data_IF_648863179745
#
_entry.id   IF_648863179745
#
_cell.length_a   1.000
_cell.length_b   1.000
_cell.length_c   1.000
_cell.angle_alpha   90.00
_cell.angle_beta   90.00
_cell.angle_gamma   90.00
#
_symmetry.space_group_name_H-M   'P 1'
#
loop_
_entity.id
_entity.type
_entity.pdbx_description
1 polymer ?
#
# COMPACT_ATOMS: atom_id res chain seq x y z
N UNK A 1 11.51 19.76 -4.47
CA UNK A 1 12.32 19.39 -4.72
C UNK A 1 13.39 18.30 -3.97
N UNK A 2 13.62 19.03 -2.38
CA UNK A 2 14.26 18.01 -1.64
C UNK A 2 13.98 17.18 -0.91
N UNK A 3 12.53 17.01 -1.05
CA UNK A 3 11.38 15.76 -0.41
C UNK A 3 12.07 14.65 -1.39
N UNK A 4 11.47 14.71 -2.89
CA UNK A 4 11.97 13.83 -3.98
C UNK A 4 13.02 13.61 -3.80
N UNK A 5 14.35 14.12 -4.06
CA UNK A 5 15.36 14.04 -3.67
C UNK A 5 16.04 12.59 -2.96
N UNK A 6 15.14 13.02 -1.49
CA UNK A 6 15.62 11.48 -0.26
C UNK A 6 14.39 10.30 -0.42
N UNK A 7 13.87 10.65 -1.24
CA UNK A 7 12.77 9.27 -1.82
C UNK A 7 13.31 8.76 -2.93
N UNK A 8 13.89 9.49 -3.80
CA UNK A 8 15.06 8.35 -4.64
C UNK A 8 16.12 8.14 -3.92
N UNK A 9 16.21 8.90 -3.30
CA UNK A 9 18.34 7.82 -2.72
C UNK A 9 17.40 7.18 -2.20
N UNK A 10 16.54 7.26 -0.95
CA UNK A 10 15.85 6.13 -0.35
C UNK A 10 15.67 4.78 -1.10
N UNK A 11 14.52 4.87 -2.46
CA UNK A 11 14.48 3.64 -3.65
C UNK A 11 15.83 3.31 -3.70
N UNK A 12 16.63 3.95 -4.11
CA UNK A 12 18.37 3.55 -4.53
C UNK A 12 18.61 2.61 -3.93
N UNK A 13 18.56 3.12 -2.71
CA UNK A 13 19.66 2.26 -1.37
C UNK A 13 19.10 1.24 -1.35
N UNK A 14 17.48 1.03 -0.98
CA UNK A 14 16.62 0.08 -0.77
C UNK A 14 16.87 -1.25 -2.49
N UNK A 15 17.01 -0.45 -3.65
CA UNK A 15 17.66 -1.16 -4.56
C UNK A 15 18.87 -1.95 -4.46
N UNK A 16 19.74 -1.11 -4.28
CA UNK A 16 21.07 -1.10 -3.79
C UNK A 16 21.32 -2.75 -3.02
N UNK A 17 20.76 -2.61 -1.53
CA UNK A 17 20.64 -3.17 -0.93
C UNK A 17 20.56 -4.69 -1.35
N UNK A 18 19.23 -4.93 -1.28
CA UNK A 18 18.35 -5.55 -2.01
C UNK A 18 19.19 -6.29 -3.20
N UNK A 19 19.84 -5.83 -3.76
CA UNK A 19 20.97 -6.46 -5.11
C UNK A 19 22.17 -6.62 -4.24
N UNK A 20 22.27 -6.03 -3.36
CA UNK A 20 24.18 -6.60 -2.46
C UNK A 20 24.03 -7.41 -1.73
N UNK A 21 22.91 -7.92 -1.04
CA UNK A 21 22.45 -8.83 0.00
C UNK A 21 21.74 -9.93 0.00
N UNK A 22 22.02 -10.90 -0.14
CA UNK A 22 20.58 -12.30 -0.75
C UNK A 22 19.94 -12.30 0.91
N UNK A 23 20.47 -11.60 2.23
CA UNK A 23 19.78 -11.83 3.39
C UNK A 23 18.73 -10.99 3.66
N UNK A 24 17.61 -11.54 3.37
CA UNK A 24 15.82 -10.87 3.71
C UNK A 24 15.96 -9.95 5.70
N UNK A 25 16.90 -10.61 6.10
CA UNK A 25 16.62 -9.62 7.67
C UNK A 25 17.53 -8.40 7.12
N UNK A 26 18.51 -8.27 6.55
CA UNK A 26 19.25 -7.15 6.28
C UNK A 26 18.93 -6.27 5.62
N UNK A 27 17.77 -6.75 4.70
CA UNK A 27 16.57 -6.20 3.58
C UNK A 27 15.50 -5.40 3.96
N UNK A 28 15.25 -6.07 5.55
CA UNK A 28 13.97 -5.81 6.20
C UNK A 28 14.03 -4.61 6.97
N UNK A 29 15.40 -4.52 7.94
CA UNK A 29 15.99 -3.73 8.89
C UNK A 29 16.09 -2.51 7.97
N UNK A 30 17.17 -2.35 6.40
CA UNK A 30 16.95 -1.26 5.84
C UNK A 30 15.79 -0.62 5.75
N UNK A 31 14.73 -1.38 4.97
CA UNK A 31 13.51 -1.28 4.79
C UNK A 31 12.88 0.00 5.63
N UNK A 32 12.78 -0.50 6.88
CA UNK A 32 12.47 -0.21 8.19
C UNK A 32 13.01 1.42 8.66
N UNK A 33 14.70 1.22 8.57
CA UNK A 33 15.32 2.49 8.93
C UNK A 33 15.03 4.04 7.50
N UNK A 34 15.06 3.39 6.11
CA UNK A 34 14.32 3.85 5.40
C UNK A 34 12.98 4.65 5.35
N UNK A 35 11.74 3.70 5.55
CA UNK A 35 10.39 4.52 6.06
C UNK A 35 10.78 5.60 7.34
N UNK A 36 11.65 5.20 8.74
CA UNK A 36 11.59 6.25 9.70
C UNK A 36 12.06 7.48 8.74
N UNK A 37 13.50 7.60 8.36
CA UNK A 37 13.97 8.36 7.36
C UNK A 37 13.17 9.52 6.93
N UNK A 38 12.22 8.66 5.70
CA UNK A 38 11.28 8.92 4.93
C UNK A 38 10.18 9.70 5.77
N UNK A 39 9.76 9.11 7.01
CA UNK A 39 8.65 9.79 7.80
C UNK A 39 9.22 11.41 8.83
N UNK A 40 10.71 10.85 9.35
CA UNK A 40 11.26 11.93 9.76
C UNK A 40 11.10 13.03 8.84
N UNK A 41 11.63 13.13 7.37
CA UNK A 41 11.91 13.92 6.03
C UNK A 41 9.99 14.79 5.91
N UNK A 42 8.94 13.96 6.51
CA UNK A 42 8.22 14.68 6.02
C UNK A 42 7.45 15.20 6.82
N UNK A 43 7.90 15.01 8.32
CA UNK A 43 7.65 16.40 9.75
C UNK A 43 8.76 17.31 9.54
N UNK A 44 9.77 17.41 8.97
CA UNK A 44 10.52 18.42 8.67
C UNK A 44 10.21 19.06 7.56
N UNK A 45 9.68 19.16 6.85
CA UNK A 45 9.58 19.59 4.86
C UNK A 45 8.33 19.91 4.99
N UNK A 46 7.05 18.62 5.31
CA UNK A 46 5.80 19.35 5.20
C UNK A 46 4.88 19.82 6.26
N UNK A 47 4.18 20.59 5.97
CA UNK A 47 2.84 21.22 6.82
C UNK A 47 2.33 19.73 7.90
N UNK A 48 1.86 20.33 8.52
CA UNK A 48 1.65 18.59 9.38
C UNK A 48 0.70 18.37 9.52
N UNK A 49 -0.20 18.61 8.43
CA UNK A 49 -1.34 17.46 7.65
C UNK A 49 -0.94 16.92 6.51
N UNK A 50 -0.66 17.11 5.70
CA UNK A 50 0.16 16.82 4.55
C UNK A 50 1.42 15.49 4.66
N UNK A 51 1.83 15.95 5.85
CA UNK A 51 2.89 14.90 6.76
C UNK A 51 2.51 13.84 7.22
N UNK A 52 0.92 14.42 8.00
CA UNK A 52 0.63 13.04 8.25
C UNK A 52 -0.06 12.29 7.71
N UNK A 53 -0.69 12.73 6.63
CA UNK A 53 -1.14 12.08 5.15
C UNK A 53 -0.66 10.88 4.65
N UNK A 54 0.77 11.67 4.60
CA UNK A 54 2.08 10.82 3.56
C UNK A 54 2.27 9.68 4.48
N UNK A 55 2.54 9.95 5.34
CA UNK A 55 3.13 8.99 6.67
C UNK A 55 2.17 7.93 6.73
N UNK A 56 0.52 8.53 6.72
CA UNK A 56 -0.46 6.88 6.61
C UNK A 56 -0.48 6.70 5.30
N UNK A 57 0.03 6.98 4.04
CA UNK A 57 -0.06 6.56 3.02
C UNK A 57 0.83 5.32 2.76
N UNK A 58 2.24 5.99 3.24
CA UNK A 58 3.28 4.93 3.42
C UNK A 58 3.47 3.76 4.26
N UNK A 59 2.97 3.86 5.45
CA UNK A 59 2.42 3.15 6.97
C UNK A 59 1.32 2.00 6.02
N UNK A 60 0.52 2.81 5.28
CA UNK A 60 -0.84 1.50 4.82
C UNK A 60 -0.22 1.01 3.63
N UNK A 61 0.59 1.72 3.06
CA UNK A 61 1.52 0.63 1.70
C UNK A 61 2.44 -0.22 2.52
N UNK A 62 3.07 -0.19 2.98
CA UNK A 62 4.27 -1.06 4.09
C UNK A 62 3.36 -2.04 4.67
N UNK A 63 2.29 -2.02 5.49
CA UNK A 63 1.53 -2.69 6.42
C UNK A 63 0.70 -3.91 5.12
N UNK A 64 0.62 -3.64 4.20
CA UNK A 64 0.34 -4.72 3.04
C UNK A 64 1.59 -5.77 2.87
N UNK A 65 1.59 -6.74 3.17
CA UNK A 65 3.01 -7.63 3.04
C UNK A 65 2.61 -8.14 1.51
N UNK A 66 3.15 -8.22 0.84
CA UNK A 66 3.48 -9.13 -0.12
C UNK A 66 4.26 -10.18 0.06
N UNK A 67 3.07 -11.74 -0.44
CA UNK A 67 3.38 -12.77 -0.54
C UNK A 67 3.79 -13.48 -1.93
N UNK A 68 3.90 -12.44 -3.08
CA UNK A 68 3.66 -12.75 -4.27
C UNK A 68 4.30 -14.19 -4.86
N UNK A 69 5.93 -13.58 -4.43
CA UNK A 69 6.62 -14.92 -4.72
C UNK A 69 6.29 -16.17 -4.61
N UNK A 70 6.18 -16.81 -3.42
CA UNK A 70 5.62 -17.82 -3.13
C UNK A 70 4.22 -18.38 -3.50
N UNK A 71 3.32 -17.59 -3.81
CA UNK A 71 1.92 -17.49 -3.88
C UNK A 71 1.89 -18.05 -5.60
N UNK A 72 2.82 -17.17 -6.00
CA UNK A 72 3.35 -17.24 -7.55
C UNK A 72 3.79 -18.99 -7.67
N UNK A 73 4.93 -19.20 -7.12
CA UNK A 73 5.58 -20.96 -6.77
C UNK A 73 4.35 -21.85 -7.01
N UNK A 74 3.65 -21.95 -5.58
CA UNK A 74 2.33 -22.30 -5.03
C UNK A 74 1.30 -22.67 -6.49
N UNK A 75 1.10 -22.04 -7.39
CA UNK A 75 0.11 -22.17 -8.16
C UNK A 75 0.88 -22.56 -9.67
N UNK A 76 1.52 -22.13 -9.92
CA UNK A 76 2.77 -23.17 -11.32
C UNK A 76 3.04 -23.91 -11.26
N UNK A 77 3.67 -24.20 -10.09
CA UNK A 77 4.81 -25.67 -9.62
C UNK A 77 4.42 -26.82 -10.49
N UNK A 78 5.03 -27.11 -11.37
CA UNK A 78 5.05 -28.98 -11.85
C UNK A 78 4.29 -30.10 -10.58
N UNK A 79 3.87 -30.73 -10.80
CA UNK A 79 3.23 -32.10 -10.22
C UNK A 79 4.81 -32.63 -9.54
N UNK A 80 6.07 -32.73 -9.51
CA UNK A 80 6.87 -33.19 -9.44
C UNK A 80 7.64 -32.17 -8.77
N UNK A 81 7.50 -31.01 -8.80
CA UNK A 81 8.00 -29.66 -8.15
C UNK A 81 7.09 -29.72 -5.93
N UNK A 82 5.97 -29.81 -6.67
CA UNK A 82 4.58 -29.77 -5.54
C UNK A 82 3.06 -30.82 -6.31
N UNK A 83 3.31 -31.75 -6.15
CA UNK A 83 1.80 -32.65 -6.54
C UNK A 83 0.69 -32.37 -5.46
N UNK A 84 0.52 -31.77 -4.79
CA UNK A 84 -0.93 -31.09 -4.63
C UNK A 84 -0.64 -29.81 -4.46
N UNK A 85 -0.41 -29.16 -5.84
CA UNK A 85 -0.51 -28.01 -6.32
C UNK A 85 -1.52 -27.66 -7.49
N UNK A 86 -2.46 -26.74 -8.12
CA UNK A 86 -3.23 -26.00 -8.77
C UNK A 86 -2.28 -26.56 -10.07
N UNK A 87 -0.99 -26.30 -10.52
CA UNK A 87 -0.49 -26.16 -11.54
C UNK A 87 -0.74 -25.95 -12.79
N UNK A 88 -1.02 -24.70 -12.69
CA UNK A 88 -1.59 -23.29 -13.55
C UNK A 88 -0.15 -23.38 -14.94
N UNK A 89 -0.33 -23.62 -15.63
CA UNK A 89 0.89 -22.48 -16.83
C UNK A 89 1.13 -21.45 -16.78
N UNK A 90 2.31 -20.46 -16.58
CA UNK A 90 2.65 -19.30 -16.11
C UNK A 90 1.98 -18.61 -17.16
N UNK A 91 2.31 -18.71 -18.40
CA UNK A 91 1.09 -18.18 -19.73
C UNK A 91 -0.31 -18.20 -19.31
N UNK A 92 -0.98 -18.94 -18.61
CA UNK A 92 -2.09 -19.03 -18.36
C UNK A 92 -2.11 -18.17 -17.10
N UNK A 93 -1.51 -18.55 -15.98
CA UNK A 93 -1.47 -17.34 -14.97
C UNK A 93 -1.01 -15.97 -14.84
N UNK A 94 -0.18 -15.47 -15.74
CA UNK A 94 0.37 -14.30 -16.08
C UNK A 94 -0.53 -13.40 -16.89
N UNK A 95 -0.80 -14.22 -18.36
CA UNK A 95 -2.03 -13.05 -19.08
C UNK A 95 -3.48 -13.17 -18.40
N UNK A 96 -3.83 -14.20 -18.28
CA UNK A 96 -5.43 -14.59 -17.79
C UNK A 96 -5.77 -13.64 -16.47
N UNK A 97 -4.64 -13.91 -15.26
CA UNK A 97 -4.87 -13.11 -14.19
C UNK A 97 -4.60 -11.60 -14.18
N UNK A 98 -3.69 -11.64 -15.10
CA UNK A 98 -3.35 -9.96 -15.73
C UNK A 98 -4.85 -9.51 -16.73
N UNK A 99 -5.06 -9.94 -17.84
CA UNK A 99 -5.92 -9.65 -18.07
C UNK A 99 -7.46 -9.32 -17.17
N UNK A 100 -8.31 -10.07 -16.29
CA UNK A 100 -8.87 -10.28 -15.45
C UNK A 100 -8.35 -9.14 -14.35
N UNK A 101 -7.16 -8.80 -13.96
CA UNK A 101 -7.07 -7.57 -13.08
C UNK A 101 -7.28 -6.36 -13.86
N UNK A 102 -6.77 -6.21 -14.82
CA UNK A 102 -7.20 -4.69 -15.69
C UNK A 102 -8.68 -4.60 -15.68
N UNK A 103 -9.40 -5.95 -16.00
CA UNK A 103 -10.93 -5.29 -16.38
C UNK A 103 -11.55 -5.20 -14.50
N UNK A 104 -11.01 -5.79 -13.62
CA UNK A 104 -11.28 -5.49 -12.04
C UNK A 104 -10.97 -4.35 -11.67
N UNK A 105 -9.97 -3.63 -12.32
CA UNK A 105 -9.46 -2.59 -11.95
C UNK A 105 -10.47 -1.14 -12.50
N UNK A 106 -10.50 -1.36 -14.13
CA UNK A 106 -11.49 -0.50 -14.73
C UNK A 106 -12.67 -0.84 -13.74
N UNK A 107 -13.66 -1.74 -13.18
CA UNK A 107 -14.70 -1.65 -13.01
C UNK A 107 -14.36 -1.15 -11.42
N UNK A 108 -13.33 -1.49 -10.87
CA UNK A 108 -13.10 -0.72 -9.22
C UNK A 108 -13.61 0.80 -9.41
N UNK A 109 -12.55 1.31 -10.19
CA UNK A 109 -12.82 2.82 -10.97
C UNK A 109 -13.92 3.27 -11.62
N UNK A 110 -14.52 2.66 -11.60
CA UNK A 110 -16.27 2.82 -12.08
C UNK A 110 -17.52 2.98 -11.03
N UNK A 111 -17.18 1.72 -10.05
CA UNK A 111 -17.74 1.86 -8.88
C UNK A 111 -17.20 2.89 -8.06
N UNK A 112 -15.69 3.02 -7.86
CA UNK A 112 -16.04 4.16 -6.66
C UNK A 112 -16.21 5.11 -7.45
N UNK A 113 -16.40 5.77 -8.31
CA UNK A 113 -16.76 7.09 -8.42
C UNK A 113 -18.10 7.09 -8.90
N UNK A 114 -18.54 6.26 -8.84
CA UNK A 114 -20.51 5.98 -8.74
C UNK A 114 -21.07 5.69 -7.03
N UNK A 115 -20.43 5.73 -6.54
CA UNK A 115 -20.48 5.20 -5.01
C UNK A 115 -19.49 6.68 -4.30
N UNK A 116 -18.80 6.48 -4.33
CA UNK A 116 -17.53 7.66 -3.43
C UNK A 116 -18.22 9.36 -2.96
N UNK A 117 -18.91 9.54 -3.86
CA UNK A 117 -19.83 11.37 -3.57
C UNK A 117 -20.86 10.92 -2.46
N UNK A 118 -21.05 9.83 -2.14
CA UNK A 118 -22.03 9.24 -0.63
C UNK A 118 -21.23 9.16 0.30
N UNK A 119 -20.25 8.50 0.21
CA UNK A 119 -19.19 8.14 1.40
C UNK A 119 -18.41 9.14 2.07
N UNK A 120 -18.01 8.83 3.00
CA UNK A 120 -16.55 9.70 3.89
C UNK A 120 -15.49 8.92 3.35
N UNK A 121 -14.35 9.63 3.10
CA UNK A 121 -13.48 9.34 2.65
C UNK A 121 -12.61 7.95 3.90
N UNK A 122 -12.74 8.26 5.27
CA UNK A 122 -12.90 7.39 6.12
C UNK A 122 -13.49 6.27 5.97
N UNK A 123 -14.88 5.96 5.73
CA UNK A 123 -15.35 5.26 5.70
C UNK A 123 -15.22 4.08 4.57
N UNK A 124 -14.55 4.95 3.48
CA UNK A 124 -13.91 3.96 2.29
C UNK A 124 -13.04 2.85 2.57
N UNK A 125 -12.03 3.81 3.40
CA UNK A 125 -10.71 3.24 3.48
C UNK A 125 -10.77 2.17 4.80
N UNK A 126 -11.57 2.42 5.91
CA UNK A 126 -11.95 1.27 6.55
C UNK A 126 -12.64 0.17 6.15
N UNK A 127 -13.75 0.36 5.54
CA UNK A 127 -14.41 -0.96 3.90
C UNK A 127 -13.56 -1.44 3.45
N UNK A 128 -13.10 -0.95 2.85
CA UNK A 128 -12.27 -1.49 2.08
C UNK A 128 -10.93 -2.66 2.84
N UNK A 129 -10.04 -1.84 3.78
CA UNK A 129 -9.41 -2.42 4.29
C UNK A 129 -10.03 -3.68 5.17
N UNK A 130 -10.96 -3.49 5.65
CA UNK A 130 -11.40 -4.87 6.11
C UNK A 130 -11.95 -5.64 5.24
N UNK A 131 -12.39 -5.62 3.68
CA UNK A 131 -12.87 -6.53 2.89
C UNK A 131 -11.64 -7.28 2.15
N UNK A 132 -10.31 -6.23 2.07
CA UNK A 132 -9.26 -6.93 1.69
C UNK A 132 -9.01 -7.85 2.62
N UNK A 133 -8.69 -7.38 3.86
CA UNK A 133 -8.20 -8.22 5.18
C UNK A 133 -8.87 -9.62 4.77
N UNK A 134 -10.44 -9.83 4.37
CA UNK A 134 -11.27 -10.89 4.52
C UNK A 134 -10.64 -11.93 3.46
N UNK A 135 -10.01 -10.89 2.20
CA UNK A 135 -9.90 -11.82 0.72
C UNK A 135 -8.65 -12.38 1.02
N UNK A 136 -7.46 -11.81 1.83
CA UNK A 136 -6.11 -12.25 2.42
C UNK A 136 -6.36 -13.09 3.51
N UNK A 137 -7.48 -13.33 4.28
CA UNK A 137 -8.04 -14.66 5.01
C UNK A 137 -8.55 -15.93 4.34
N UNK A 138 -9.01 -15.58 2.73
CA UNK A 138 -9.40 -16.23 2.03
C UNK A 138 -8.43 -17.06 0.95
N UNK A 139 -7.50 -16.06 1.17
CA UNK A 139 -6.06 -16.43 0.42
C UNK A 139 -5.66 -18.30 1.08
N UNK A 140 -5.94 -17.39 3.01
CA UNK A 140 -5.12 -19.13 3.52
C UNK A 140 -5.65 -19.80 3.38
N UNK A 141 -6.90 -20.52 3.14
CA UNK A 141 -7.88 -21.16 2.68
C UNK A 141 -7.61 -21.92 1.28
N UNK A 142 -7.11 -21.11 0.10
CA UNK A 142 -6.74 -21.77 -0.54
C UNK A 142 -4.97 -22.10 -0.72
N UNK A 143 -4.12 -21.83 0.08
CA UNK A 143 -2.92 -21.92 0.65
C UNK A 143 -2.79 -23.58 1.42
N UNK A 144 -3.58 -23.37 2.45
CA UNK A 144 -4.32 -24.49 3.10
C UNK A 144 -4.74 -25.76 2.20
N UNK A 145 -5.42 -25.58 0.95
CA UNK A 145 -6.12 -26.29 -0.38
C UNK A 145 -7.25 -26.74 0.79
N UNK A 146 -8.20 -26.08 1.57
CA UNK A 146 -9.27 -26.48 2.41
C UNK A 146 -10.51 -26.08 1.30
N UNK A 147 -9.97 -25.33 -0.02
CA UNK A 147 -10.95 -24.94 -0.79
C UNK A 147 -11.15 -26.28 -1.87
N UNK A 148 -10.20 -26.97 -1.94
CA UNK A 148 -10.96 -28.37 -2.64
C UNK A 148 -11.39 -29.44 -1.50
N UNK A 149 -11.53 -29.62 -0.33
CA UNK A 149 -12.08 -30.30 0.78
C UNK A 149 -13.59 -30.22 0.59
N UNK A 150 -13.52 -28.73 0.19
CA UNK A 150 -14.67 -28.00 0.02
C UNK A 150 -15.98 -28.40 -1.31
N UNK A 151 -14.76 -28.75 -2.27
CA UNK A 151 -15.33 -28.91 -3.51
C UNK A 151 -14.84 -27.57 -5.06
N UNK A 152 -14.86 -26.48 -4.38
CA UNK A 152 -14.29 -25.55 -5.07
C UNK A 152 -13.02 -25.74 -5.98
N UNK A 153 -13.29 -25.56 -7.52
CA UNK A 153 -11.96 -25.56 -8.32
C UNK A 153 -11.50 -24.47 -8.05
N UNK A 154 -9.51 -24.86 -7.59
CA UNK A 154 -8.85 -23.54 -7.45
C UNK A 154 -8.52 -22.44 -9.02
N UNK A 155 -8.89 -22.36 -9.97
CA UNK A 155 -9.36 -21.88 -11.03
C UNK A 155 -10.25 -20.69 -10.64
N UNK A 156 -11.49 -20.89 -10.15
CA UNK A 156 -12.48 -20.19 -10.07
C UNK A 156 -12.07 -19.29 -8.64
N UNK A 157 -11.76 -20.40 -7.82
CA UNK A 157 -11.17 -19.81 -6.55
C UNK A 157 -9.99 -18.11 -6.64
N UNK A 158 -9.10 -18.34 -7.57
CA UNK A 158 -7.85 -17.86 -8.17
C UNK A 158 -8.67 -16.47 -8.51
N UNK A 159 -9.73 -17.18 -9.39
CA UNK A 159 -9.71 -15.70 -10.48
C UNK A 159 -10.53 -14.63 -9.78
N UNK A 160 -11.71 -15.17 -8.92
CA UNK A 160 -12.03 -14.59 -7.74
C UNK A 160 -11.53 -13.89 -6.92
N UNK A 161 -10.53 -14.30 -6.38
CA UNK A 161 -9.52 -13.81 -5.45
C UNK A 161 -8.52 -12.50 -6.22
N UNK A 162 -8.56 -12.77 -7.21
CA UNK A 162 -7.50 -11.84 -8.58
C UNK A 162 -8.24 -10.69 -8.51
N UNK A 163 -9.41 -11.15 -9.01
CA UNK A 163 -10.90 -9.60 -9.08
C UNK A 163 -11.07 -8.95 -8.39
N UNK A 164 -11.60 -9.21 -7.36
CA UNK A 164 -11.98 -8.90 -5.93
C UNK A 164 -10.94 -8.17 -5.19
N UNK A 165 -10.00 -8.60 -5.30
CA UNK A 165 -8.55 -8.20 -4.59
C UNK A 165 -7.72 -6.89 -5.32
N UNK A 166 -7.86 -7.10 -6.40
CA UNK A 166 -7.89 -6.46 -6.93
C UNK A 166 -9.08 -4.52 -7.33
N UNK A 167 -10.26 -5.11 -7.43
CA UNK A 167 -11.34 -4.00 -7.28
C UNK A 167 -11.13 -3.21 -6.00
N UNK A 168 -10.85 -3.93 -4.90
CA UNK A 168 -10.80 -3.01 -3.13
C UNK A 168 -9.40 -2.58 -3.65
N UNK A 169 -8.65 -2.91 -3.82
CA UNK A 169 -7.11 -2.22 -3.92
C UNK A 169 -7.44 -1.19 -4.30
N UNK A 170 -8.19 -0.75 -5.64
CA UNK A 170 -7.98 0.72 -6.13
C UNK A 170 -9.20 1.39 -5.24
N UNK A 171 -10.20 0.45 -4.66
CA UNK A 171 -11.14 1.07 -3.66
C UNK A 171 -10.30 1.88 -2.67
N UNK A 172 -9.20 1.15 -1.89
CA UNK A 172 -8.23 1.65 -0.84
C UNK A 172 -7.20 2.84 -1.77
N UNK A 173 -7.01 2.80 -3.04
CA UNK A 173 -6.17 3.91 -3.24
C UNK A 173 -6.84 4.70 -3.80
N UNK A 174 -7.63 4.84 -4.76
CA UNK A 174 -8.79 6.21 -4.76
C UNK A 174 -8.74 7.57 -3.60
N UNK A 175 -9.20 6.68 -2.60
CA UNK A 175 -9.63 7.73 -1.58
C UNK A 175 -8.41 8.62 -1.32
N UNK A 176 -7.54 8.08 -1.19
CA UNK A 176 -6.22 8.35 -1.03
C UNK A 176 -5.82 9.36 -1.84
N UNK A 177 -5.85 9.43 -2.95
CA UNK A 177 -5.56 10.58 -4.48
C UNK A 177 -6.26 11.67 -4.64
N UNK A 178 -7.49 11.64 -4.18
CA UNK A 178 -8.85 12.24 -3.48
C UNK A 178 -8.69 13.53 -2.33
N UNK A 179 -8.34 12.21 -1.85
CA UNK A 179 -8.06 13.46 -0.06
C UNK A 179 -6.79 14.26 -0.37
N UNK A 180 -5.52 13.70 -1.14
CA UNK A 180 -4.78 14.13 -1.50
C UNK A 180 -4.75 15.49 -2.31
N UNK A 181 -5.50 15.43 -3.15
CA UNK A 181 -5.86 16.60 -4.67
C UNK A 181 -6.48 18.05 -3.89
N UNK A 182 -7.10 17.67 -2.34
CA UNK A 182 -8.01 18.56 -1.68
C UNK A 182 -6.90 19.26 -0.53
N UNK A 183 -5.80 18.55 -0.50
CA UNK A 183 -4.58 18.83 0.57
C UNK A 183 -3.43 19.77 -0.36
N UNK A 184 -3.79 19.98 -1.60
CA UNK A 184 -2.80 20.23 -2.63
C UNK A 184 -2.73 21.62 -2.21
N UNK A 185 -1.33 22.75 -2.06
CA UNK A 185 -1.85 24.25 -2.76
C UNK A 185 -1.71 24.38 -4.02
N UNK A 186 -2.30 25.45 -4.01
CA UNK A 186 -2.48 25.77 -5.39
C UNK A 186 -1.02 25.99 -6.02
N UNK A 187 -1.15 25.60 -7.65
CA UNK A 187 0.37 25.78 -8.33
C UNK A 187 1.30 24.57 -7.84
N UNK A 188 1.61 23.79 -6.99
CA UNK A 188 2.41 22.73 -6.51
C UNK A 188 1.33 21.23 -6.36
N UNK A 189 0.25 21.43 -6.93
CA UNK A 189 -0.21 19.76 -7.41
C UNK A 189 0.38 18.79 -8.13
N UNK A 190 1.08 18.67 -9.15
CA UNK A 190 2.10 18.03 -9.57
C UNK A 190 2.81 17.71 -9.01
N UNK A 191 3.31 18.12 -8.04
CA UNK A 191 4.30 17.92 -7.36
C UNK A 191 4.39 17.40 -6.25
N UNK A 192 3.34 17.42 -5.54
CA UNK A 192 2.13 17.27 -4.31
C UNK A 192 2.24 15.35 -4.50
N UNK A 193 0.96 15.10 -6.07
CA UNK A 193 0.80 13.93 -6.61
C UNK A 193 2.07 12.99 -6.79
N UNK A 194 3.16 13.71 -7.31
CA UNK A 194 4.49 12.84 -7.39
C UNK A 194 4.87 12.84 -6.18
N UNK A 195 4.09 13.43 -5.29
CA UNK A 195 4.64 13.08 -3.75
C UNK A 195 4.24 11.52 -3.03
N UNK A 196 2.81 11.78 -3.19
CA UNK A 196 2.19 10.53 -2.53
C UNK A 196 2.09 9.11 -3.75
N UNK A 197 2.36 9.98 -4.91
CA UNK A 197 2.84 8.29 -5.58
C UNK A 197 4.20 7.66 -5.95
N UNK A 198 5.26 8.33 -5.06
CA UNK A 198 6.45 8.22 -4.58
C UNK A 198 6.37 7.37 -3.43
N UNK A 199 5.57 7.70 -2.09
CA UNK A 199 5.26 7.62 -0.89
C UNK A 199 4.50 5.83 -1.19
N UNK A 200 3.46 5.71 -1.73
CA UNK A 200 2.84 4.80 -2.40
C UNK A 200 4.06 3.56 -2.77
N UNK A 201 4.46 3.69 -4.32
CA UNK A 201 5.78 2.99 -4.60
C UNK A 201 6.68 2.65 -3.81
N UNK A 202 7.42 3.05 -3.02
CA UNK A 202 7.85 2.97 -1.74
C UNK A 202 7.93 2.46 -0.63
N UNK A 203 6.05 2.65 -0.12
CA UNK A 203 5.26 1.73 0.76
C UNK A 203 5.34 0.53 0.14
N UNK A 204 5.41 0.10 -1.14
CA UNK A 204 5.30 -1.22 -1.45
C UNK A 204 6.56 -1.92 -2.01
N UNK A 205 7.71 -1.38 -1.84
CA UNK A 205 8.98 -2.00 -1.82
C UNK A 205 9.09 -2.16 -0.46
N UNK A 206 8.92 -1.63 0.19
CA UNK A 206 8.98 -2.02 1.96
C UNK A 206 8.40 -3.19 2.63
N UNK A 207 6.93 -3.32 2.22
CA UNK A 207 6.05 -4.59 1.94
C UNK A 207 6.59 -5.47 1.57
N UNK A 208 7.13 -5.41 0.30
CA UNK A 208 8.00 -6.69 -0.41
C UNK A 208 9.20 -7.34 0.49
N UNK A 209 9.79 -6.35 1.25
CA UNK A 209 11.39 -6.51 1.88
C UNK A 209 10.79 -7.23 3.21
N UNK A 210 10.28 -6.62 3.82
CA UNK A 210 8.68 -7.26 4.97
C UNK A 210 8.59 -8.47 5.02
N UNK A 211 7.91 -8.71 3.42
CA UNK A 211 7.17 -9.95 3.48
C UNK A 211 8.63 -11.12 3.38
N UNK A 212 9.20 -10.66 2.56
CA UNK A 212 10.48 -11.79 2.06
C UNK A 212 11.05 -11.66 3.69
N UNK A 213 11.08 -11.18 4.21
CA UNK A 213 11.81 -11.60 5.76
C UNK A 213 10.60 -12.54 6.82
N UNK A 214 9.04 -11.81 6.43
CA UNK A 214 8.60 -13.07 7.12
C UNK A 214 8.60 -14.02 6.61
N UNK A 215 8.52 -14.47 5.07
CA UNK A 215 8.68 -15.64 4.51
C UNK A 215 9.77 -16.84 5.09
N UNK A 216 11.15 -15.94 4.88
CA UNK A 216 12.52 -16.33 5.41
C UNK A 216 12.62 -16.71 6.76
N UNK A 217 11.65 -16.25 7.30
CA UNK A 217 11.45 -16.58 9.15
C UNK A 217 10.62 -17.88 9.20
N UNK A 218 9.48 -18.10 8.22
CA UNK A 218 9.10 -18.73 8.44
C UNK A 218 9.73 -20.64 7.54
N UNK A 219 10.69 -20.12 7.04
CA UNK A 219 11.58 -20.84 6.12
C UNK A 219 10.58 -21.54 4.77
N UNK A 220 9.86 -20.42 4.28
CA UNK A 220 9.09 -20.61 2.91
C UNK A 220 9.61 -19.79 1.67
N UNK A 221 10.80 -20.50 1.22
CA UNK A 221 11.42 -20.03 0.27
C UNK A 221 11.50 -20.80 -0.70
N UNK A 222 10.30 -21.52 -1.46
CA UNK A 222 10.44 -21.99 -2.81
C UNK A 222 11.41 -21.80 -3.75
N UNK A 223 11.91 -22.09 -4.27
CA UNK A 223 12.71 -21.95 -5.43
C UNK A 223 12.37 -22.63 -6.87
N UNK A 224 11.42 -23.36 -6.59
CA UNK A 224 10.79 -24.71 -8.03
C UNK A 224 11.86 -25.40 -7.86
N UNK A 225 12.04 -26.03 -6.46
CA UNK A 225 12.83 -27.17 -6.78
C UNK A 225 11.95 -28.60 -6.33
N UNK A 226 12.39 -29.83 -6.58
CA UNK A 226 11.56 -31.05 -6.28
C UNK A 226 11.49 -31.17 -4.75
N UNK A 227 9.86 -31.72 -5.00
CA UNK A 227 9.60 -31.81 -3.45
C UNK A 227 9.52 -30.62 -2.47
N UNK A 228 9.29 -29.48 -2.90
CA UNK A 228 9.29 -28.19 -2.29
C UNK A 228 7.94 -28.56 -0.97
N UNK A 229 7.17 -29.17 -0.72
CA UNK A 229 6.01 -29.30 0.43
C UNK A 229 5.62 -29.46 1.35
N UNK A 230 7.33 -29.25 2.06
CA UNK A 230 7.67 -28.90 3.48
C UNK A 230 7.85 -27.44 3.18
N UNK A 231 8.12 -26.43 2.57
CA UNK A 231 8.08 -24.97 2.65
C UNK A 231 6.74 -24.88 1.91
N UNK A 232 5.54 -24.84 1.60
CA UNK A 232 3.89 -24.83 2.00
C UNK A 232 3.02 -24.74 2.87
N UNK A 233 3.82 -25.43 3.89
CA UNK A 233 2.91 -25.64 5.12
C UNK A 233 3.05 -24.65 5.94
N UNK A 234 3.79 -23.73 5.72
CA UNK A 234 3.89 -22.40 6.72
C UNK A 234 3.03 -21.36 5.98
N UNK A 235 3.20 -21.49 4.58
CA UNK A 235 2.00 -20.22 3.42
C UNK A 235 1.15 -19.54 4.20
N UNK A 236 0.30 -20.59 4.86
CA UNK A 236 -0.91 -20.07 5.68
C UNK A 236 -1.14 -19.46 6.84
N UNK A 237 0.00 -19.46 7.55
CA UNK A 237 0.82 -18.48 8.45
C UNK A 237 0.96 -16.65 7.83
N UNK A 238 2.37 -17.26 6.83
CA UNK A 238 2.38 -15.49 6.65
C UNK A 238 1.43 -15.04 5.75
N UNK A 239 0.16 -15.61 5.03
CA UNK A 239 -1.11 -15.36 4.23
C UNK A 239 -1.83 -14.71 5.66
N UNK A 240 -1.88 -15.51 6.52
CA UNK A 240 -2.50 -15.07 8.07
C UNK A 240 -2.27 -13.79 8.59
N UNK A 241 -1.06 -13.76 8.94
CA UNK A 241 -0.18 -12.63 9.29
C UNK A 241 -0.08 -11.13 8.24
N UNK A 242 -0.08 -11.38 7.33
CA UNK A 242 -0.75 -10.49 5.97
C UNK A 242 -1.82 -9.75 6.20
N UNK A 243 -2.89 -10.72 6.68
CA UNK A 243 -4.27 -10.07 6.87
C UNK A 243 -4.27 -9.53 7.88
N UNK A 244 -3.59 -9.55 8.75
CA UNK A 244 -4.02 -8.92 10.32
C UNK A 244 -3.08 -7.16 9.92
N UNK A 245 -2.40 -7.16 9.32
CA UNK A 245 -1.56 -6.05 9.58
C UNK A 245 -2.20 -5.03 8.84
N UNK A 246 -2.39 -4.90 7.75
CA UNK A 246 -3.74 -3.82 7.26
C UNK A 246 -5.08 -3.19 7.94
N UNK A 247 -5.50 -4.24 9.22
CA UNK A 247 -6.14 -3.60 9.95
C UNK A 247 -5.46 -2.73 11.27
N UNK A 248 -4.19 -3.02 11.32
CA UNK A 248 -3.43 -1.72 12.38
C UNK A 248 -3.42 -0.77 11.97
N UNK A 249 -3.28 -0.49 10.43
CA UNK A 249 -3.00 0.47 9.54
C UNK A 249 -4.98 1.63 9.68
N UNK A 250 -5.78 0.62 10.11
CA UNK A 250 -6.97 1.23 10.61
C UNK A 250 -6.73 2.38 11.72
N UNK A 251 -6.22 1.68 12.41
CA UNK A 251 -5.71 2.42 13.88
C UNK A 251 -4.95 3.38 14.04
N UNK A 252 -4.27 3.64 13.23
CA UNK A 252 -3.36 4.99 12.53
C UNK A 252 -4.13 5.78 11.59
N UNK A 253 -5.20 5.50 10.78
CA UNK A 253 -6.16 6.00 9.87
C UNK A 253 -6.91 7.12 11.49
N UNK A 254 -7.54 6.44 12.14
CA UNK A 254 -8.62 7.75 12.91
C UNK A 254 -7.55 9.12 13.61
N UNK A 255 -6.17 8.70 13.63
CA UNK A 255 -5.67 9.51 14.51
C UNK A 255 -4.97 10.68 13.10
N UNK A 256 -4.97 9.96 11.65
CA UNK A 256 -3.88 10.69 10.80
C UNK A 256 -4.33 11.50 10.10
N UNK A 257 -5.66 11.18 9.81
CA UNK A 257 -6.53 11.51 8.75
C UNK A 257 -7.44 12.02 9.22
N UNK A 258 -8.16 13.44 9.19
CA UNK A 258 -9.36 13.76 9.41
C UNK A 258 -10.73 13.31 8.94
N UNK A 259 -12.17 13.25 9.38
CA UNK A 259 -13.21 13.16 9.05
C UNK A 259 -13.72 13.70 7.60
N UNK A 260 -13.63 13.87 6.49
CA UNK A 260 -13.44 14.91 5.12
C UNK A 260 -14.18 13.81 4.40
N UNK A 261 -15.75 14.56 3.63
CA UNK A 261 -16.19 13.96 2.61
C UNK A 261 -15.88 14.59 1.06
N UNK A 262 -15.65 13.77 -0.14
CA UNK A 262 -15.59 14.57 -1.32
C UNK A 262 -16.11 15.19 -1.75
N UNK A 263 -15.48 16.51 -1.75
CA UNK A 263 -16.00 17.37 -2.41
C UNK A 263 -16.45 18.54 -0.90
N UNK A 264 -15.71 18.48 0.01
CA UNK A 264 -15.75 19.57 1.34
C UNK A 264 -14.57 20.63 1.56
N UNK A 265 -14.86 21.65 1.11
CA UNK A 265 -13.60 22.41 1.32
C UNK A 265 -13.22 22.07 2.59
N UNK A 266 -11.87 21.20 2.86
CA UNK A 266 -10.99 21.23 4.05
C UNK A 266 -10.17 22.50 4.23
N UNK A 267 -10.47 23.94 3.31
CA UNK A 267 -9.49 25.01 3.44
C UNK A 267 -10.18 26.23 3.63
N UNK A 268 -9.74 26.44 4.50
CA UNK A 268 -9.52 27.76 5.73
C UNK A 268 -7.97 28.07 6.07
N UNK A 269 -7.23 26.79 6.17
CA UNK A 269 -6.02 27.53 6.30
C UNK A 269 -4.67 27.08 5.45
N UNK A 270 -4.68 25.77 4.84
CA UNK A 270 -3.99 25.59 3.24
C UNK A 270 -4.01 26.50 2.53
N UNK A 271 -5.63 26.76 2.06
CA UNK A 271 -5.73 27.50 0.58
C UNK A 271 -4.76 28.80 0.31
N UNK A 272 -4.24 29.35 1.74
CA UNK A 272 -3.34 30.80 1.48
C UNK A 272 -2.00 30.40 1.14
N UNK A 273 -1.49 29.36 0.60
CA UNK A 273 -0.27 29.35 -0.31
C UNK A 273 0.90 28.50 -0.10
N UNK A 274 0.95 28.17 1.07
CA UNK A 274 1.93 27.41 1.91
C UNK A 274 2.17 25.93 1.98
N UNK A 275 2.57 24.80 1.15
CA UNK A 275 2.85 23.60 1.77
C UNK A 275 3.60 23.22 2.36
N UNK A 276 4.45 24.22 3.44
CA UNK A 276 5.64 24.03 4.08
C UNK A 276 5.10 25.25 5.32
N UNK A 277 3.76 25.48 5.29
CA UNK A 277 3.40 26.48 6.55
C UNK A 277 2.99 25.29 7.59
N UNK A 278 3.86 25.81 9.26
CA UNK A 278 4.00 25.20 10.14
C UNK A 278 4.65 24.05 10.44
N UNK A 279 5.66 23.76 9.47
CA UNK A 279 6.95 23.12 9.52
C UNK A 279 7.59 23.06 10.62
N UNK A 280 8.51 21.90 10.78
CA UNK A 280 9.76 22.18 11.89
C UNK A 280 11.00 22.83 11.51
N UNK A 281 10.83 22.70 9.75
CA UNK A 281 11.65 23.70 9.05
C UNK A 281 11.79 24.77 9.10
N UNK A 282 10.54 25.41 9.59
CA UNK A 282 9.87 26.93 8.91
C UNK A 282 9.92 27.61 10.77
N UNK A 283 9.78 26.91 11.46
CA UNK A 283 9.96 26.98 13.23
C UNK A 283 10.82 27.14 13.37
N UNK A 284 12.39 26.12 12.76
CA UNK A 284 13.78 26.68 13.29
C UNK A 284 14.21 27.98 12.26
N UNK A 285 13.65 28.46 10.91
CA UNK A 285 13.85 29.60 10.13
C UNK A 285 13.36 30.66 10.78
N UNK A 286 12.50 30.62 11.99
CA UNK A 286 11.69 31.77 12.93
C UNK A 286 11.25 32.68 11.68
N UNK A 287 10.55 32.42 10.90
CA UNK A 287 9.53 32.96 9.40
C UNK A 287 8.10 32.58 10.35
N UNK A 288 8.19 34.20 11.11
CA UNK A 288 7.15 34.30 11.68
C UNK A 288 5.55 34.68 10.39
N UNK A 289 4.98 33.94 10.62
CA UNK A 289 3.80 34.09 9.61
C UNK A 289 3.49 36.04 9.62
N UNK A 290 3.49 36.43 7.98
CA UNK A 290 3.21 37.74 8.34
C UNK A 290 1.44 37.59 9.21
N UNK A 291 1.94 39.22 9.47
CA UNK A 291 0.26 39.30 10.32
C UNK A 291 -0.68 39.02 9.50
N UNK A 292 -1.68 38.18 9.77
CA UNK A 292 -3.50 38.54 9.11
C UNK A 292 -3.57 40.05 8.84
N UNK A 293 -3.11 40.27 7.32
CA UNK A 293 -4.48 41.79 7.21
C UNK A 293 -5.58 41.35 7.59
N UNK A 294 -5.71 41.99 8.29
CA UNK A 294 -7.57 42.63 8.54
C UNK A 294 -7.92 42.95 7.07
N UNK A 295 -8.57 42.36 6.45
CA UNK A 295 -10.00 42.89 5.29
C UNK A 295 -10.51 44.08 5.89
N UNK A 296 -9.96 45.51 6.00
CA UNK A 296 -10.73 46.69 6.53
C UNK A 296 -11.77 46.07 5.42
N UNK A 297 -12.95 46.36 5.23
CA UNK A 297 -14.65 46.45 5.06
C UNK A 297 -14.70 48.16 5.05
N UNK A 298 -13.74 48.87 3.28
CA UNK A 298 -14.15 49.71 2.78
C UNK A 298 -15.21 50.24 1.97
N UNK A 299 -16.04 50.64 2.74
CA UNK A 299 -17.35 51.58 2.40
C UNK A 299 -17.90 51.64 0.74
#
# INVERSE_FOLDING_TARGET
MALSLVLLGASLAMSATAIATKDAQVNAVVALLVALVVAGSFSICLSPVIAKFSAFTLLQSSLHLSISGPAFYFLTDTPEEYPEGPHFSMLFYNATLGCMGSFATLFGLYTYNRYSSQISYRAIIVVSNTVFSLLHLADMVLFSRMNVQIGIPDCFFAFGNQSLGTMIYQWLWMPQVGFFSQLCPKDMEASMFALVVSCHNLGVAISSALGAWLLASLSCNPRGAAMETSEFQHLWIASGVSSLLPLLGISALFSLVPDVRPGEEISTQLQRGDGTAGSLWRRWRSESCPPMESDSEDA
#
